data_IF_606087518247
#
_entry.id   IF_606087518247
#
_cell.length_a   1.000
_cell.length_b   1.000
_cell.length_c   1.000
_cell.angle_alpha   90.00
_cell.angle_beta   90.00
_cell.angle_gamma   90.00
#
_symmetry.space_group_name_H-M   'P 1'
#
loop_
_entity.id
_entity.type
_entity.pdbx_description
1 polymer ?
#
# COMPACT_ATOMS: atom_id res chain seq x y z
N UNK A 1 -24.43 -23.34 -23.31
CA UNK A 1 -23.70 -22.46 -23.11
C UNK A 1 -23.45 -21.55 -21.83
N UNK A 2 -22.26 -22.24 -20.79
CA UNK A 2 -22.25 -21.82 -19.66
C UNK A 2 -21.87 -20.36 -19.54
N UNK A 3 -22.13 -19.90 -18.98
CA UNK A 3 -22.10 -18.15 -18.53
C UNK A 3 -20.70 -18.58 -17.59
N UNK A 4 -19.66 -18.64 -17.73
CA UNK A 4 -18.59 -18.80 -16.46
C UNK A 4 -18.36 -16.98 -15.92
N UNK A 5 -19.25 -17.41 -14.91
CA UNK A 5 -19.08 -16.33 -14.12
C UNK A 5 -17.71 -16.28 -12.62
N UNK A 6 -16.93 -16.07 -13.27
CA UNK A 6 -15.59 -15.63 -12.96
C UNK A 6 -16.43 -14.68 -11.32
N UNK A 7 -15.90 -16.11 -10.17
CA UNK A 7 -15.64 -15.57 -8.75
C UNK A 7 -14.78 -14.62 -8.69
N UNK A 8 -15.21 -13.21 -8.61
CA UNK A 8 -14.60 -12.27 -8.46
C UNK A 8 -13.48 -12.58 -6.87
N UNK A 9 -12.55 -13.00 -6.68
CA UNK A 9 -11.83 -12.80 -5.86
C UNK A 9 -12.23 -11.96 -4.85
N UNK A 10 -13.12 -12.29 -3.66
CA UNK A 10 -13.47 -11.01 -2.78
C UNK A 10 -12.62 -10.51 -2.03
N UNK A 11 -12.13 -9.31 -1.90
CA UNK A 11 -11.44 -8.52 -1.30
C UNK A 11 -12.19 -8.67 -0.02
N UNK A 12 -11.20 -8.73 1.36
CA UNK A 12 -10.86 -8.60 2.39
C UNK A 12 -11.71 -7.68 3.11
N UNK A 13 -11.30 -6.11 3.25
CA UNK A 13 -11.44 -4.95 3.32
C UNK A 13 -12.15 -3.79 2.57
N UNK A 14 -12.04 -3.94 1.59
CA UNK A 14 -12.75 -2.95 0.58
C UNK A 14 -14.09 -3.40 0.03
N UNK A 15 -14.95 -2.42 0.61
CA UNK A 15 -16.64 -2.61 0.11
C UNK A 15 -16.36 -3.30 -1.09
N UNK A 16 -17.58 -3.98 -1.66
CA UNK A 16 -17.93 -4.63 -3.09
C UNK A 16 -17.83 -3.10 -4.06
N UNK A 17 -18.67 -1.90 -3.97
CA UNK A 17 -19.09 -0.89 -4.59
C UNK A 17 -17.42 -0.47 -5.10
N UNK A 18 -16.48 -0.22 -4.24
CA UNK A 18 -15.00 0.19 -4.52
C UNK A 18 -14.33 -0.76 -5.02
N UNK A 19 -14.79 -2.07 -5.13
CA UNK A 19 -13.97 -2.85 -5.85
C UNK A 19 -14.46 -2.62 -7.49
N UNK A 20 -15.52 -2.53 -7.79
CA UNK A 20 -16.43 -2.55 -9.19
C UNK A 20 -15.73 -1.07 -9.80
N UNK A 21 -15.77 0.22 -8.56
CA UNK A 21 -15.31 1.39 -9.00
C UNK A 21 -14.36 2.01 -8.05
N UNK A 22 -12.64 1.75 -8.22
CA UNK A 22 -11.72 1.70 -6.67
C UNK A 22 -11.76 3.40 -7.21
N UNK A 23 -12.27 4.63 -8.59
CA UNK A 23 -12.13 5.62 -8.77
C UNK A 23 -12.43 6.64 -7.31
N UNK A 24 -13.76 5.66 -7.00
CA UNK A 24 -14.53 6.19 -5.94
C UNK A 24 -13.97 6.40 -4.47
N UNK A 25 -13.92 5.09 -4.39
CA UNK A 25 -12.67 4.60 -3.36
C UNK A 25 -11.21 6.21 -3.35
N UNK A 26 -10.70 6.27 -4.18
CA UNK A 26 -9.28 7.22 -4.39
C UNK A 26 -9.66 8.94 -4.42
N UNK A 27 -11.55 9.04 -4.64
CA UNK A 27 -12.07 10.53 -4.55
C UNK A 27 -12.45 10.61 -2.84
N UNK A 28 -13.25 9.46 -2.96
CA UNK A 28 -13.63 9.84 -1.15
C UNK A 28 -12.74 9.73 0.13
N UNK A 29 -11.82 9.06 -0.13
CA UNK A 29 -10.94 8.53 1.03
C UNK A 29 -8.98 8.88 1.24
N UNK A 30 -8.71 8.47 -0.68
CA UNK A 30 -7.42 9.03 -0.66
C UNK A 30 -7.01 10.37 -0.50
N UNK A 31 -8.05 11.11 -1.29
CA UNK A 31 -7.94 12.43 -1.55
C UNK A 31 -8.58 13.21 -0.70
N UNK A 32 -9.82 13.08 -0.06
CA UNK A 32 -10.75 13.96 0.38
C UNK A 32 -10.62 14.04 2.16
N UNK A 33 -10.06 13.21 2.49
CA UNK A 33 -9.83 12.91 4.55
C UNK A 33 -9.17 13.86 4.83
N UNK A 34 -8.28 14.56 3.95
CA UNK A 34 -6.82 15.55 4.54
C UNK A 34 -5.88 14.78 5.36
N UNK A 35 -6.29 13.81 5.65
CA UNK A 35 -5.09 13.16 6.32
C UNK A 35 -3.68 12.88 5.67
N UNK A 36 -2.50 12.80 5.92
CA UNK A 36 -1.49 12.79 5.71
C UNK A 36 -1.04 10.85 5.62
N UNK A 37 -1.55 10.05 4.53
CA UNK A 37 -1.20 8.55 5.06
C UNK A 37 -0.53 8.34 5.10
N UNK A 38 0.76 9.06 4.06
CA UNK A 38 1.65 8.08 4.27
C UNK A 38 2.68 8.40 5.97
N UNK A 39 2.40 9.30 6.29
CA UNK A 39 3.01 9.93 7.60
C UNK A 39 2.23 8.71 8.88
N UNK A 40 0.68 8.37 8.56
CA UNK A 40 0.09 7.75 9.31
C UNK A 40 0.25 6.43 9.42
N UNK A 41 0.57 5.32 8.13
CA UNK A 41 1.43 4.43 7.88
C UNK A 41 3.18 4.13 8.05
N UNK A 42 3.58 5.36 8.29
CA UNK A 42 4.58 5.44 8.87
C UNK A 42 5.01 5.33 10.32
N UNK A 43 3.92 6.16 10.74
CA UNK A 43 3.81 5.68 12.63
C UNK A 43 2.99 4.05 12.90
N UNK A 44 2.38 3.53 11.80
CA UNK A 44 2.21 2.25 12.17
C UNK A 44 3.07 1.46 11.93
N UNK A 45 4.08 1.61 10.99
CA UNK A 45 4.59 0.51 10.81
C UNK A 45 6.04 0.50 12.25
N UNK A 46 6.28 1.57 12.41
CA UNK A 46 6.93 2.33 13.94
C UNK A 46 6.63 1.54 15.17
N UNK A 47 5.41 1.90 15.58
CA UNK A 47 4.55 1.21 16.19
C UNK A 47 4.42 -0.65 16.51
N UNK A 48 4.43 -1.03 15.04
CA UNK A 48 4.48 -2.63 15.19
C UNK A 48 6.03 -3.08 15.36
N UNK A 49 6.61 -2.46 15.07
CA UNK A 49 7.88 -2.57 14.82
C UNK A 49 8.61 -2.29 16.60
N UNK A 50 8.54 -1.32 17.27
CA UNK A 50 8.47 -0.73 18.43
C UNK A 50 7.62 -0.84 19.30
N UNK A 51 6.67 -1.43 20.11
CA UNK A 51 5.75 -0.86 20.82
C UNK A 51 5.97 -0.09 22.09
N UNK A 52 7.06 -0.20 22.32
CA UNK A 52 7.71 0.73 23.31
C UNK A 52 8.04 2.44 23.23
N UNK A 53 7.33 2.58 22.05
CA UNK A 53 7.45 4.06 21.67
C UNK A 53 6.06 4.54 22.01
N UNK A 54 5.12 3.82 22.45
CA UNK A 54 3.67 4.67 22.55
C UNK A 54 4.07 5.29 23.74
N UNK A 55 3.97 6.39 23.51
CA UNK A 55 3.86 7.81 24.06
C UNK A 55 2.78 8.64 23.68
N UNK A 56 2.56 8.83 22.38
CA UNK A 56 1.93 9.51 22.05
C UNK A 56 -0.56 8.91 21.63
N UNK A 57 -1.28 8.94 22.76
CA UNK A 57 -2.64 8.96 22.62
C UNK A 57 -2.76 9.12 21.60
N UNK A 58 -2.81 10.28 20.45
CA UNK A 58 -3.32 10.18 19.59
C UNK A 58 -3.72 9.40 17.82
N UNK A 59 -2.62 8.72 17.95
CA UNK A 59 -2.65 7.55 17.41
C UNK A 59 -3.80 6.63 16.76
N UNK A 60 -4.50 6.39 16.21
CA UNK A 60 -5.55 5.25 16.27
C UNK A 60 -4.92 3.94 15.17
N UNK A 61 -4.54 3.48 15.98
CA UNK A 61 -3.26 2.33 15.50
C UNK A 61 -4.88 1.24 14.71
N UNK A 62 -5.85 0.86 14.98
CA UNK A 62 -6.77 0.12 14.33
C UNK A 62 -7.48 0.77 13.31
N UNK A 63 -7.80 2.15 13.15
CA UNK A 63 -8.52 2.80 12.16
C UNK A 63 -7.48 3.30 10.88
N UNK A 64 -6.18 3.37 11.21
CA UNK A 64 -4.73 3.27 10.53
C UNK A 64 -4.72 1.99 9.64
N UNK A 65 -4.95 1.00 10.22
CA UNK A 65 -3.99 -0.54 10.00
C UNK A 65 -5.51 -0.78 8.47
N UNK A 66 -6.79 -0.32 9.59
CA UNK A 66 -7.92 -0.76 7.66
C UNK A 66 -7.63 -0.27 6.66
N UNK A 67 -7.34 1.02 6.51
CA UNK A 67 -7.03 2.08 5.51
C UNK A 67 -5.92 1.54 4.92
N UNK A 68 -5.01 1.55 5.23
CA UNK A 68 -3.98 0.81 4.83
C UNK A 68 -4.23 -0.74 4.27
N UNK A 69 -4.79 -1.28 4.55
CA UNK A 69 -5.61 -2.82 3.94
C UNK A 69 -6.14 -2.33 2.80
N UNK A 70 -7.34 -1.21 3.17
CA UNK A 70 -8.16 -0.89 1.95
C UNK A 70 -7.29 -0.35 1.14
N UNK A 71 -6.28 0.55 1.38
CA UNK A 71 -5.82 0.91 -0.02
C UNK A 71 -5.02 0.16 -0.58
N UNK A 72 -4.63 -0.97 -0.21
CA UNK A 72 -3.34 -2.17 -0.95
C UNK A 72 -4.78 -3.11 -1.41
N UNK A 73 -6.12 -3.09 -1.26
CA UNK A 73 -6.83 -3.32 -2.19
C UNK A 73 -7.44 -2.57 -3.00
N UNK A 74 -7.61 -1.51 -3.23
CA UNK A 74 -8.01 -0.63 -4.01
C UNK A 74 -6.74 -0.71 -5.36
N UNK A 75 -5.47 -0.46 -4.75
CA UNK A 75 -4.51 -0.80 -5.67
C UNK A 75 -4.11 -2.02 -6.19
N UNK A 76 -4.82 -2.68 -5.76
CA UNK A 76 -4.88 -4.49 -6.32
C UNK A 76 -6.18 -4.48 -7.79
N UNK A 77 -7.25 -3.69 -7.25
CA UNK A 77 -8.33 -3.60 -8.12
C UNK A 77 -7.96 -2.63 -9.29
N UNK A 78 -7.50 -1.68 -9.37
CA UNK A 78 -6.51 -1.05 -9.99
C UNK A 78 -5.66 -1.51 -11.09
N UNK A 79 -4.54 -2.41 -10.48
CA UNK A 79 -3.70 -3.18 -11.30
C UNK A 79 -4.49 -4.06 -12.21
N UNK A 80 -5.68 -4.93 -11.88
CA UNK A 80 -6.74 -5.89 -12.53
C UNK A 80 -7.40 -4.91 -13.25
N UNK A 81 -8.05 -3.71 -13.22
CA UNK A 81 -9.33 -2.87 -14.17
C UNK A 81 -8.16 -2.25 -15.14
N UNK A 82 -6.41 -2.10 -14.98
CA UNK A 82 -5.95 -1.59 -16.13
C UNK A 82 -5.28 -2.81 -16.98
N UNK A 83 -4.98 -3.68 -15.77
CA UNK A 83 -4.44 -4.60 -17.03
C UNK A 83 -3.17 -4.88 -16.78
N UNK A 84 -2.69 -4.05 -15.63
CA UNK A 84 -1.32 -4.03 -15.29
C UNK A 84 -0.45 -5.18 -14.89
N UNK A 85 0.65 -5.65 -15.45
CA UNK A 85 1.42 -6.72 -14.72
C UNK A 85 2.36 -6.64 -13.61
N UNK A 86 2.58 -7.30 -12.49
CA UNK A 86 3.30 -7.14 -11.46
C UNK A 86 4.53 -6.99 -12.17
N UNK A 87 5.85 -6.64 -11.33
CA UNK A 87 7.09 -6.71 -12.27
C UNK A 87 7.56 -7.81 -11.49
N UNK A 88 8.64 -8.54 -12.15
CA UNK A 88 8.96 -10.06 -11.44
C UNK A 88 10.32 -9.55 -10.60
N UNK A 89 10.01 -10.45 -9.49
CA UNK A 89 10.64 -10.73 -8.42
C UNK A 89 12.53 -10.31 -8.82
N UNK A 90 13.05 -10.84 -10.11
CA UNK A 90 13.97 -10.66 -10.43
C UNK A 90 14.88 -9.74 -11.29
N UNK A 91 13.87 -8.14 -11.44
CA UNK A 91 13.72 -7.42 -12.08
C UNK A 91 13.71 -6.32 -10.65
N UNK A 92 13.22 -6.45 -9.99
CA UNK A 92 12.98 -5.90 -8.54
C UNK A 92 13.87 -5.31 -8.06
N UNK A 93 14.93 -6.41 -7.91
CA UNK A 93 16.09 -6.70 -6.68
C UNK A 93 17.70 -6.62 -7.95
N UNK A 94 17.41 -6.38 -8.96
CA UNK A 94 18.69 -5.71 -9.86
C UNK A 94 18.84 -4.77 -9.28
N UNK A 95 18.53 -3.79 -8.82
CA UNK A 95 18.83 -2.63 -7.31
C UNK A 95 19.94 -3.36 -6.49
N UNK A 96 20.57 -2.70 -6.28
CA UNK A 96 21.76 -3.77 -5.05
C UNK A 96 21.70 -3.28 -3.69
N UNK A 97 21.01 -2.07 -3.72
CA UNK A 97 21.05 -1.04 -2.72
C UNK A 97 20.08 -0.55 -2.15
N UNK A 98 19.44 -0.29 -0.93
CA UNK A 98 17.71 0.89 -0.36
C UNK A 98 18.18 1.70 -1.12
N UNK A 99 19.35 2.73 -1.32
CA UNK A 99 19.76 4.14 -1.99
C UNK A 99 18.70 4.16 -3.12
N UNK A 100 19.14 2.57 -3.77
CA UNK A 100 18.64 3.32 -5.57
C UNK A 100 17.43 3.46 -5.41
N UNK A 101 16.43 2.22 -4.16
CA UNK A 101 15.09 2.28 -4.24
C UNK A 101 14.55 3.63 -3.89
N UNK A 102 15.22 4.04 -2.75
CA UNK A 102 15.34 5.80 -1.98
C UNK A 102 15.03 6.32 -3.21
N UNK A 103 16.82 6.74 -3.78
CA UNK A 103 16.64 8.01 -4.63
C UNK A 103 15.39 7.78 -5.98
N UNK A 104 14.92 6.55 -6.62
CA UNK A 104 13.51 6.54 -6.99
C UNK A 104 12.29 7.16 -6.84
N UNK A 105 12.22 7.06 -5.56
CA UNK A 105 11.09 7.52 -4.61
C UNK A 105 11.58 9.42 -4.18
N UNK A 106 12.38 9.67 -4.28
CA UNK A 106 13.02 10.74 -4.22
C UNK A 106 12.63 12.30 -5.11
N UNK A 107 12.70 11.53 -6.77
CA UNK A 107 12.57 12.10 -7.55
C UNK A 107 11.10 12.35 -8.18
N UNK A 108 10.02 13.24 -6.60
CA UNK A 108 8.84 13.56 -6.26
C UNK A 108 8.10 14.64 -7.48
N UNK A 109 9.04 14.97 -8.64
CA UNK A 109 8.46 16.07 -9.67
C UNK A 109 7.71 15.03 -10.62
N UNK A 110 7.50 13.37 -10.59
CA UNK A 110 6.79 12.75 -11.48
C UNK A 110 6.61 11.23 -10.92
N UNK A 111 5.64 11.47 -9.92
CA UNK A 111 5.28 9.76 -9.50
C UNK A 111 4.84 9.12 -10.20
N UNK A 112 5.67 7.82 -10.83
CA UNK A 112 5.04 6.96 -11.64
C UNK A 112 4.26 5.79 -11.11
N UNK A 113 3.26 6.30 -11.03
CA UNK A 113 2.31 5.20 -10.24
C UNK A 113 1.72 3.99 -11.06
N UNK A 114 2.07 3.83 -12.17
CA UNK A 114 1.84 2.45 -12.69
C UNK A 114 3.03 1.74 -12.00
N UNK A 115 4.36 2.58 -11.93
CA UNK A 115 5.43 1.65 -11.95
C UNK A 115 5.45 0.92 -10.44
N UNK A 116 5.39 2.16 -9.41
CA UNK A 116 4.89 1.56 -7.87
C UNK A 116 4.14 0.76 -7.88
N UNK A 117 2.83 0.75 -8.32
CA UNK A 117 2.02 -0.43 -8.32
C UNK A 117 2.38 -1.71 -8.87
N UNK A 118 2.55 -1.99 -9.73
CA UNK A 118 3.87 -3.26 -10.25
C UNK A 118 4.35 -3.56 -9.56
N UNK A 119 5.39 -2.55 -9.54
CA UNK A 119 6.61 -3.30 -8.01
C UNK A 119 6.14 -3.52 -6.99
N UNK A 120 5.07 -2.77 -6.24
CA UNK A 120 4.47 -3.27 -5.01
C UNK A 120 3.73 -4.70 -4.93
N UNK A 121 2.99 -5.06 -6.26
CA UNK A 121 2.73 -6.20 -6.14
C UNK A 121 3.77 -6.91 -6.81
N UNK A 122 4.62 -6.85 -7.31
CA UNK A 122 5.96 -7.68 -7.88
C UNK A 122 6.61 -8.06 -6.62
N UNK A 123 6.86 -7.00 -5.74
CA UNK A 123 7.40 -7.51 -4.18
C UNK A 123 7.07 -8.86 -3.32
N UNK A 124 5.45 -8.18 -3.21
CA UNK A 124 4.29 -9.46 -2.67
C UNK A 124 3.38 -9.35 -3.46
N UNK A 125 2.71 -10.81 -3.61
CA UNK A 125 1.53 -10.51 -3.86
C UNK A 125 0.43 -10.51 -2.86
N UNK A 126 -0.85 -10.07 -3.30
CA UNK A 126 -2.00 -9.47 -2.22
C UNK A 126 -2.36 -10.76 -0.68
N UNK A 127 -1.72 -11.90 -0.84
CA UNK A 127 -2.20 -12.71 -0.02
C UNK A 127 -0.98 -12.51 1.05
N UNK A 128 0.15 -12.52 0.10
CA UNK A 128 1.52 -12.26 1.08
C UNK A 128 1.32 -10.93 1.74
N UNK A 129 0.92 -10.07 1.64
CA UNK A 129 1.03 -8.52 1.84
C UNK A 129 -0.38 -8.80 3.01
N UNK A 130 -1.21 -9.40 2.88
CA UNK A 130 -2.26 -10.12 4.42
C UNK A 130 -1.34 -10.32 5.07
N UNK A 131 -0.55 -11.86 5.07
CA UNK A 131 0.20 -12.17 5.79
C UNK A 131 1.13 -11.47 6.64
N UNK A 132 0.93 -10.31 5.92
CA UNK A 132 2.25 -9.10 6.43
C UNK A 132 1.26 -7.95 7.73
N UNK A 133 0.59 -7.89 6.94
CA UNK A 133 -0.23 -6.85 7.96
C UNK A 133 -0.80 -7.58 8.76
N UNK A 134 -1.13 -9.18 9.11
CA UNK A 134 -1.17 -9.57 10.28
C UNK A 134 -0.17 -9.41 11.00
N UNK A 135 1.07 -10.38 10.40
CA UNK A 135 2.31 -9.95 11.58
C UNK A 135 2.62 -8.30 11.93
N UNK A 136 2.34 -6.85 11.39
CA UNK A 136 2.39 -5.79 11.89
C UNK A 136 1.15 -6.17 13.27
N UNK A 137 0.51 -6.16 12.98
CA UNK A 137 -0.87 -6.62 14.19
C UNK A 137 -0.07 -7.35 15.06
N UNK A 138 -0.01 -8.44 15.14
CA UNK A 138 0.87 -9.25 16.09
C UNK A 138 1.73 -8.89 16.63
N UNK A 139 2.18 -8.04 16.14
CA UNK A 139 4.12 -7.67 16.49
C UNK A 139 3.83 -5.72 17.53
N UNK A 140 2.87 -5.84 17.15
CA UNK A 140 1.50 -4.53 18.19
C UNK A 140 1.24 -5.09 19.22
N UNK A 141 1.22 -6.15 19.86
CA UNK A 141 1.15 -6.50 20.98
C UNK A 141 2.54 -6.36 21.93
N UNK A 142 2.69 -5.75 22.84
CA UNK A 142 3.87 -5.79 23.76
C UNK A 142 4.02 -7.22 24.63
N UNK A 143 3.09 -8.49 24.81
CA UNK A 143 3.40 -9.47 25.27
C UNK A 143 3.69 -10.45 23.69
N UNK A 144 3.61 -9.88 22.88
CA UNK A 144 3.93 -11.10 21.90
C UNK A 144 5.67 -10.51 21.27
N UNK A 145 6.62 -10.61 22.48
CA UNK A 145 8.12 -10.27 22.33
C UNK A 145 8.20 -11.17 21.34
N UNK A 146 8.65 -10.56 19.92
CA UNK A 146 9.62 -10.43 19.21
C UNK A 146 10.76 -10.50 19.52
N UNK A 147 11.87 -11.83 19.73
CA UNK A 147 12.73 -11.93 19.82
C UNK A 147 13.87 -10.82 19.02
N UNK A 148 14.06 -9.43 19.69
CA UNK A 148 14.69 -8.07 19.54
C UNK A 148 16.44 -8.86 19.21
N UNK A 149 16.22 -9.16 18.37
CA UNK A 149 17.62 -9.10 17.46
C UNK A 149 17.53 -7.90 16.33
N UNK A 150 18.14 -6.79 16.74
CA UNK A 150 18.43 -5.39 16.06
C UNK A 150 18.87 -5.42 14.97
N UNK A 151 18.62 -6.27 14.15
CA UNK A 151 18.74 -6.24 12.69
C UNK A 151 17.53 -6.18 11.97
N UNK A 152 17.04 -4.79 11.39
CA UNK A 152 15.70 -4.56 10.70
C UNK A 152 16.06 -5.26 9.30
N UNK A 153 15.77 -6.47 9.00
CA UNK A 153 15.96 -7.10 7.82
C UNK A 153 15.53 -6.11 6.54
N UNK A 154 16.22 -6.32 5.69
CA UNK A 154 16.98 -5.38 4.21
C UNK A 154 14.79 -5.40 3.55
N UNK A 155 14.49 -6.47 3.55
CA UNK A 155 12.85 -6.87 3.15
C UNK A 155 11.55 -6.04 3.85
N UNK A 156 12.33 -5.64 5.10
CA UNK A 156 11.18 -5.07 6.19
C UNK A 156 11.67 -3.38 5.84
N UNK A 157 12.77 -3.12 5.69
CA UNK A 157 12.87 -1.44 5.08
C UNK A 157 11.77 -1.45 3.43
N UNK A 158 12.19 -2.18 2.75
CA UNK A 158 11.36 -2.20 1.09
C UNK A 158 9.86 -2.26 1.64
N UNK A 159 9.43 -3.22 2.43
CA UNK A 159 8.29 -3.01 2.62
C UNK A 159 8.04 -1.68 2.95
N UNK A 160 8.01 -1.21 4.10
CA UNK A 160 8.16 -0.20 4.77
C UNK A 160 8.14 1.29 3.16
N UNK A 161 8.85 0.98 2.98
CA UNK A 161 8.56 2.22 1.50
C UNK A 161 7.88 2.15 0.41
N UNK A 162 7.27 0.93 0.20
CA UNK A 162 6.27 0.40 -0.40
C UNK A 162 4.95 0.85 -0.07
N UNK A 163 4.67 0.75 1.33
CA UNK A 163 3.84 1.37 2.17
C UNK A 163 3.38 2.83 2.39
N UNK A 164 4.56 3.16 2.00
CA UNK A 164 4.32 5.09 2.60
C UNK A 164 4.38 5.39 0.65
N UNK A 165 4.48 4.74 -0.51
CA UNK A 165 4.29 5.25 -1.29
C UNK A 165 2.84 4.85 -2.02
N UNK A 166 2.12 4.36 -1.32
CA UNK A 166 1.44 3.70 -1.70
C UNK A 166 0.18 4.88 -1.95
N UNK A 167 0.12 5.83 -0.62
CA UNK A 167 -1.32 6.80 -1.04
C UNK A 167 -0.95 7.72 -2.03
N UNK A 168 0.51 7.94 -2.59
CA UNK A 168 0.98 8.90 -3.39
C UNK A 168 0.85 8.35 -5.08
N UNK A 169 0.92 6.84 -5.35
CA UNK A 169 0.53 6.89 -6.15
C UNK A 169 -1.26 6.43 -6.41
N UNK A 170 -1.69 6.48 -5.54
CA UNK A 170 -3.38 6.18 -5.88
C UNK A 170 -4.06 7.33 -5.63
N UNK A 171 -3.76 8.36 -5.24
CA UNK A 171 -3.68 10.13 -5.64
C UNK A 171 -3.07 10.26 -6.75
N UNK A 172 -2.27 10.11 -7.18
CA UNK A 172 -1.44 10.56 -8.68
C UNK A 172 -2.59 9.53 -9.91
N UNK A 173 -2.80 8.03 -9.58
CA UNK A 173 -3.76 7.84 -10.44
C UNK A 173 -5.33 8.00 -10.29
N UNK A 174 -5.82 9.00 -9.31
CA UNK A 174 -6.86 9.97 -9.67
C UNK A 174 -6.57 10.88 -10.00
N UNK A 175 -5.58 11.54 -9.87
CA UNK A 175 -5.29 13.28 -10.66
C UNK A 175 -5.49 12.93 -12.09
N UNK A 176 -4.36 11.67 -12.70
CA UNK A 176 -4.50 11.37 -14.14
C UNK A 176 -5.83 10.97 -14.57
N UNK A 177 -6.81 10.05 -13.84
CA UNK A 177 -8.24 10.10 -14.15
C UNK A 177 -9.23 11.20 -14.56
N UNK A 178 -9.12 12.25 -13.34
CA UNK A 178 -9.90 13.24 -13.58
C UNK A 178 -8.74 14.16 -14.67
N UNK A 179 -7.77 14.25 -15.19
CA UNK A 179 -7.29 15.06 -16.08
C UNK A 179 -7.67 14.01 -17.43
N UNK A 180 -7.91 12.79 -17.71
CA UNK A 180 -8.45 12.23 -18.65
C UNK A 180 -9.61 12.53 -19.22
N UNK A 181 -10.74 13.03 -18.30
CA UNK A 181 -12.09 13.39 -18.00
C UNK A 181 -12.36 14.68 -18.37
N UNK A 182 -11.38 15.45 -17.70
CA UNK A 182 -11.47 16.92 -17.90
C UNK A 182 -10.29 17.52 -18.73
N UNK A 183 -9.92 17.35 -19.78
CA UNK A 183 -8.60 17.54 -20.28
C UNK A 183 -8.61 19.51 -20.43
N UNK A 184 -9.34 20.41 -20.01
CA UNK A 184 -9.69 21.99 -20.46
C UNK A 184 -9.39 22.53 -18.68
N UNK A 185 -9.11 21.87 -17.27
CA UNK A 185 -8.91 22.77 -16.64
C UNK A 185 -7.65 22.62 -16.34
#
# INVERSE_FOLDING_TARGET
METKTHKTKKLRYLAPEYVSEPNRFLKEVVQNWGINWSLNFGFLFSYSMCPMLDRNRVFDYGFTYLHLAQMIEAAYAVLKMRNWQPTSKKKLFQYKDFGELSALLLDKEKIDAQRIICDFFGFMNLRDWYDFLDELLLSSDINNKRKQGYEIEQELLIAREFILLLPDALLQIHKDNVAYFNPQS
#
